data_IF_146875176833
#
_entry.id   IF_146875176833
#
_cell.length_a   1.000
_cell.length_b   1.000
_cell.length_c   1.000
_cell.angle_alpha   90.00
_cell.angle_beta   90.00
_cell.angle_gamma   90.00
#
_symmetry.space_group_name_H-M   'P 1'
#
loop_
_entity.id
_entity.type
_entity.pdbx_description
1 polymer ?
#
# COMPACT_ATOMS: atom_id res chain seq x y z
N UNK A 1 59.95 44.56 -23.32
CA UNK A 1 59.44 43.36 -23.31
C UNK A 1 58.05 43.28 -22.94
N UNK A 2 57.08 43.12 -23.82
CA UNK A 2 55.97 43.64 -23.47
C UNK A 2 55.01 42.22 -23.45
N UNK A 3 54.15 41.78 -22.33
CA UNK A 3 53.04 40.43 -22.11
C UNK A 3 52.47 40.21 -21.92
N UNK A 4 52.34 39.13 -22.90
CA UNK A 4 50.95 38.42 -23.88
C UNK A 4 49.99 37.96 -22.98
N UNK A 5 49.79 38.62 -21.92
CA UNK A 5 48.53 38.34 -20.40
C UNK A 5 46.90 38.44 -20.55
N UNK A 6 47.11 39.08 -21.65
CA UNK A 6 45.46 39.85 -22.03
C UNK A 6 44.14 39.15 -22.92
N UNK A 7 44.83 38.04 -23.81
CA UNK A 7 44.13 37.28 -24.61
C UNK A 7 43.69 35.92 -24.65
N UNK A 8 43.60 35.33 -23.10
CA UNK A 8 43.29 34.23 -22.71
C UNK A 8 41.97 34.10 -22.08
N UNK A 9 41.74 35.99 -21.46
CA UNK A 9 40.36 35.73 -20.81
C UNK A 9 39.43 35.97 -21.32
N UNK A 10 39.21 36.37 -23.10
CA UNK A 10 38.04 36.35 -23.32
C UNK A 10 37.04 35.08 -24.15
N UNK A 11 38.31 33.96 -24.40
CA UNK A 11 37.71 32.87 -24.94
C UNK A 11 36.59 32.15 -23.73
N UNK A 12 37.21 32.52 -22.17
CA UNK A 12 35.99 31.27 -21.87
C UNK A 12 35.10 31.91 -21.23
N UNK A 13 34.65 33.02 -21.39
CA UNK A 13 33.05 33.65 -21.30
C UNK A 13 32.34 33.60 -22.28
N UNK A 14 32.78 33.32 -23.89
CA UNK A 14 31.88 32.80 -24.54
C UNK A 14 31.12 31.22 -24.41
N UNK A 15 32.09 30.52 -24.23
CA UNK A 15 31.80 29.11 -24.05
C UNK A 15 30.80 28.77 -22.99
N UNK A 16 30.93 29.53 -21.47
CA UNK A 16 29.18 29.34 -20.36
C UNK A 16 28.30 29.80 -20.90
N UNK A 17 28.12 31.03 -21.97
CA UNK A 17 26.81 31.08 -22.46
C UNK A 17 26.33 30.25 -23.45
N UNK A 18 26.82 29.91 -24.45
CA UNK A 18 26.66 29.13 -25.23
C UNK A 18 25.76 27.63 -24.64
N UNK A 19 26.43 27.21 -23.87
CA UNK A 19 26.11 25.51 -23.30
C UNK A 19 24.75 25.67 -22.68
N UNK A 20 24.11 26.79 -21.97
CA UNK A 20 23.37 27.26 -21.02
C UNK A 20 21.72 27.42 -21.73
N UNK A 21 21.54 28.09 -23.13
CA UNK A 21 20.96 28.23 -24.04
C UNK A 21 20.67 27.26 -24.63
N UNK A 22 21.33 26.00 -25.35
CA UNK A 22 20.96 24.89 -25.96
C UNK A 22 20.52 24.11 -25.17
N UNK A 23 20.68 23.54 -23.55
CA UNK A 23 19.92 22.88 -22.41
C UNK A 23 18.40 23.29 -22.30
N UNK A 24 18.40 24.98 -22.09
CA UNK A 24 16.61 25.45 -22.24
C UNK A 24 15.96 24.91 -23.12
N UNK A 25 16.53 25.05 -24.49
CA UNK A 25 15.50 25.24 -25.84
C UNK A 25 15.03 23.60 -25.72
N UNK A 26 16.19 22.29 -25.45
CA UNK A 26 15.65 21.03 -25.59
C UNK A 26 14.90 20.98 -24.36
N UNK A 27 14.72 21.64 -22.98
CA UNK A 27 13.40 21.45 -22.41
C UNK A 27 12.16 21.69 -22.79
N UNK A 28 12.06 22.56 -23.35
CA UNK A 28 11.31 23.43 -23.87
C UNK A 28 10.82 22.81 -25.16
N UNK A 29 11.64 22.18 -25.61
CA UNK A 29 10.82 21.17 -26.88
C UNK A 29 9.93 19.53 -26.04
N UNK A 30 10.83 19.32 -25.23
CA UNK A 30 10.05 18.39 -24.72
C UNK A 30 8.93 18.65 -24.42
N UNK A 31 8.66 19.63 -23.42
CA UNK A 31 7.48 19.79 -22.69
C UNK A 31 6.38 20.18 -23.77
N UNK A 32 6.72 20.72 -24.69
CA UNK A 32 5.46 20.84 -25.94
C UNK A 32 5.24 19.73 -26.24
N UNK A 33 6.36 18.21 -26.44
CA UNK A 33 5.67 17.35 -27.18
C UNK A 33 5.13 16.65 -25.97
N UNK A 34 5.19 16.49 -24.83
CA UNK A 34 4.53 16.19 -23.51
C UNK A 34 3.09 16.42 -23.63
N UNK A 35 2.92 17.88 -23.92
CA UNK A 35 1.51 18.42 -23.76
C UNK A 35 0.49 18.33 -24.94
N UNK A 36 1.46 18.07 -26.41
CA UNK A 36 0.69 17.54 -27.53
C UNK A 36 0.56 16.06 -27.20
N UNK A 37 0.85 15.17 -26.22
CA UNK A 37 0.89 14.23 -26.25
C UNK A 37 -0.45 13.76 -25.23
N UNK A 38 -0.25 14.60 -24.01
CA UNK A 38 -1.39 14.90 -22.67
C UNK A 38 -2.44 15.23 -24.00
N UNK A 39 -2.60 15.77 -24.52
CA UNK A 39 -3.80 16.91 -25.63
C UNK A 39 -4.59 15.85 -26.38
N UNK A 40 -3.73 15.05 -27.03
CA UNK A 40 -3.94 14.17 -27.33
C UNK A 40 -4.72 12.93 -27.15
N UNK A 41 -3.95 12.28 -25.68
CA UNK A 41 -4.50 11.31 -25.10
C UNK A 41 -6.23 11.35 -24.25
N UNK A 42 -6.17 13.19 -23.91
CA UNK A 42 -7.46 13.63 -23.77
C UNK A 42 -8.39 14.06 -24.40
N UNK A 43 -8.07 13.72 -25.92
CA UNK A 43 -8.63 14.02 -27.59
C UNK A 43 -9.04 12.38 -27.90
N UNK A 44 -8.72 11.56 -27.53
CA UNK A 44 -8.57 10.36 -27.77
C UNK A 44 -9.59 9.68 -26.66
N UNK A 45 -9.68 9.69 -25.65
CA UNK A 45 -10.70 9.31 -24.36
C UNK A 45 -11.65 10.22 -24.73
N UNK A 46 -12.81 9.91 -25.33
CA UNK A 46 -14.25 11.17 -24.84
C UNK A 46 -14.77 10.67 -23.58
N UNK A 47 -14.38 11.48 -22.54
CA UNK A 47 -14.85 11.08 -21.23
C UNK A 47 -16.52 11.65 -21.06
N UNK A 48 -17.32 10.75 -22.51
CA UNK A 48 -18.67 10.96 -22.62
C UNK A 48 -18.93 9.29 -22.92
N UNK A 49 -18.61 8.20 -22.42
CA UNK A 49 -19.61 7.06 -22.36
C UNK A 49 -20.25 7.58 -21.26
N UNK A 50 -22.18 7.44 -21.66
CA UNK A 50 -22.78 7.45 -20.38
C UNK A 50 -22.39 6.07 -20.02
N UNK A 51 -21.71 5.55 -19.19
CA UNK A 51 -21.87 4.13 -18.47
C UNK A 51 -23.24 3.91 -17.77
N UNK A 52 -23.58 2.81 -18.73
CA UNK A 52 -25.03 2.55 -18.57
C UNK A 52 -25.31 2.62 -16.52
N UNK A 53 -25.83 3.65 -16.43
CA UNK A 53 -26.58 3.12 -15.17
C UNK A 53 -27.10 1.96 -14.39
N UNK A 54 -26.08 1.11 -15.24
CA UNK A 54 -26.55 0.08 -13.83
C UNK A 54 -27.06 0.32 -12.52
N UNK A 55 -27.93 0.34 -12.14
CA UNK A 55 -28.34 0.92 -11.14
C UNK A 55 -27.83 0.14 -9.82
N UNK A 56 -26.43 0.48 -9.94
CA UNK A 56 -25.54 0.07 -8.23
C UNK A 56 -26.37 1.04 -6.68
N UNK A 57 -27.61 0.21 -6.73
CA UNK A 57 -28.08 0.75 -5.62
C UNK A 57 -26.80 0.93 -4.64
N UNK A 58 -26.65 1.83 -3.95
CA UNK A 58 -25.73 2.12 -2.90
C UNK A 58 -25.25 0.67 -2.39
N UNK A 59 -24.87 -0.52 -2.42
CA UNK A 59 -24.52 -1.66 -1.37
C UNK A 59 -24.69 -0.67 -0.35
N UNK A 60 -25.41 -1.17 0.79
CA UNK A 60 -25.36 -0.95 2.35
C UNK A 60 -24.36 -1.07 2.76
N UNK A 61 -23.48 -0.63 3.00
CA UNK A 61 -22.37 -1.28 3.75
C UNK A 61 -22.15 -2.65 4.36
N UNK A 62 -22.44 -3.80 3.70
CA UNK A 62 -22.64 -4.64 3.88
C UNK A 62 -21.42 -5.23 5.24
N UNK A 63 -21.84 -5.24 7.00
CA UNK A 63 -20.60 -5.80 7.95
C UNK A 63 -20.25 -6.27 7.79
N UNK A 64 -18.28 -7.04 7.15
CA UNK A 64 -17.94 -8.32 7.15
C UNK A 64 -18.42 -9.38 7.81
N UNK A 65 -18.50 -10.54 7.59
CA UNK A 65 -18.82 -11.70 8.36
C UNK A 65 -17.92 -11.93 9.17
N UNK A 66 -16.38 -11.48 9.01
CA UNK A 66 -15.43 -12.03 9.68
C UNK A 66 -15.05 -11.20 11.37
N UNK A 67 -14.85 -11.34 12.38
CA UNK A 67 -14.68 -10.63 13.27
C UNK A 67 -13.32 -10.74 13.87
N UNK A 68 -12.05 -9.74 14.20
CA UNK A 68 -11.08 -10.46 15.14
C UNK A 68 -11.12 -10.66 16.10
N UNK A 69 -11.56 -11.51 16.84
CA UNK A 69 -11.78 -12.07 18.38
C UNK A 69 -10.52 -11.91 19.48
N UNK A 70 -8.96 -12.08 18.77
CA UNK A 70 -8.05 -12.40 19.47
C UNK A 70 -6.88 -11.93 18.66
N UNK A 71 -5.89 -11.14 18.92
CA UNK A 71 -4.74 -10.77 18.40
C UNK A 71 -3.24 -11.39 19.49
N UNK A 72 -1.96 -12.14 18.88
CA UNK A 72 -0.54 -11.68 19.79
C UNK A 72 -0.30 -11.70 19.09
N UNK A 73 1.17 -11.16 19.14
CA UNK A 73 2.84 -10.76 18.63
C UNK A 73 3.67 -10.93 19.23
N UNK A 74 4.77 -11.47 19.10
CA UNK A 74 6.41 -11.19 19.46
C UNK A 74 7.08 -11.63 18.26
N UNK A 75 8.50 -11.12 18.77
CA UNK A 75 9.57 -10.95 17.98
C UNK A 75 9.94 -11.98 18.34
N UNK A 76 10.52 -13.19 16.97
CA UNK A 76 11.51 -14.12 16.74
C UNK A 76 12.23 -13.95 16.35
N UNK A 77 13.49 -14.38 16.50
CA UNK A 77 15.02 -14.27 15.69
C UNK A 77 14.92 -15.32 14.88
N UNK A 78 14.89 -14.94 13.77
CA UNK A 78 15.44 -16.08 12.33
C UNK A 78 17.04 -17.08 12.40
N UNK A 79 17.17 -17.62 11.88
CA UNK A 79 18.06 -18.34 11.74
C UNK A 79 19.21 -18.07 10.89
N UNK A 80 18.42 -16.69 9.72
CA UNK A 80 19.20 -16.04 9.05
C UNK A 80 19.31 -14.63 9.64
N UNK A 81 19.33 -14.04 10.85
CA UNK A 81 19.34 -12.65 11.34
C UNK A 81 18.54 -12.22 10.92
N UNK A 82 17.25 -12.35 10.44
CA UNK A 82 16.12 -11.51 10.39
C UNK A 82 15.32 -12.04 11.42
N UNK A 83 15.03 -10.59 12.07
CA UNK A 83 13.83 -10.58 13.43
C UNK A 83 12.59 -10.52 11.96
N UNK A 84 11.67 -10.99 12.37
CA UNK A 84 10.43 -11.34 12.44
C UNK A 84 8.95 -11.39 13.51
N UNK A 85 7.95 -10.48 13.05
CA UNK A 85 7.04 -10.96 14.26
C UNK A 85 6.09 -12.49 13.45
N UNK A 86 6.02 -12.96 14.57
CA UNK A 86 4.86 -14.08 14.74
C UNK A 86 3.77 -13.72 15.26
N UNK A 87 2.81 -13.20 14.19
CA UNK A 87 1.61 -12.49 14.84
C UNK A 87 0.54 -13.96 14.88
N UNK A 88 -0.02 -14.17 15.72
CA UNK A 88 -1.34 -14.82 16.00
C UNK A 88 -2.59 -14.55 15.87
N UNK A 89 -3.54 -14.54 15.17
CA UNK A 89 -4.94 -13.83 14.85
C UNK A 89 -5.78 -14.94 15.60
N UNK A 90 -7.12 -14.82 16.13
CA UNK A 90 -8.01 -15.60 16.56
C UNK A 90 -9.34 -14.83 15.67
N UNK A 91 -9.58 -15.60 14.17
CA UNK A 91 -10.76 -14.81 13.52
C UNK A 91 -12.02 -15.44 13.52
N UNK A 92 -13.34 -14.82 13.55
CA UNK A 92 -14.72 -15.83 13.89
C UNK A 92 -15.07 -15.23 12.62
N UNK A 93 -15.80 -16.31 11.94
CA UNK A 93 -16.97 -16.59 10.91
C UNK A 93 -18.21 -16.52 11.70
N UNK A 94 -18.74 -15.22 11.15
CA UNK A 94 -20.44 -14.63 11.77
C UNK A 94 -21.13 -15.03 10.88
N UNK A 95 -20.94 -15.57 9.41
CA UNK A 95 -21.77 -15.97 8.98
C UNK A 95 -22.05 -17.39 9.15
N UNK A 96 -23.22 -17.84 8.03
CA UNK A 96 -23.67 -18.90 8.25
C UNK A 96 -23.23 -20.00 6.83
N UNK A 97 -22.27 -19.56 6.38
CA UNK A 97 -21.57 -20.26 5.01
C UNK A 97 -19.90 -20.09 5.56
N UNK A 98 -18.99 -21.47 5.07
CA UNK A 98 -17.97 -22.16 5.35
C UNK A 98 -16.99 -21.20 4.19
N UNK A 99 -15.98 -20.39 5.10
CA UNK A 99 -14.90 -19.39 4.12
C UNK A 99 -14.36 -20.35 3.42
N UNK A 100 -13.37 -20.48 2.33
CA UNK A 100 -12.84 -21.22 1.68
C UNK A 100 -11.67 -19.90 1.69
N UNK A 101 -11.65 -18.59 1.10
CA UNK A 101 -10.73 -18.06 1.12
C UNK A 101 -11.13 -16.57 1.00
N UNK A 102 -10.14 -15.90 1.95
CA UNK A 102 -10.43 -14.11 1.93
C UNK A 102 -8.94 -13.45 1.83
N UNK A 103 -9.45 -12.14 1.19
CA UNK A 103 -8.37 -11.39 0.83
C UNK A 103 -8.67 -10.25 2.22
N UNK A 104 -8.08 -9.83 3.25
CA UNK A 104 -8.02 -9.27 4.29
C UNK A 104 -6.67 -8.61 4.96
N UNK A 105 -6.80 -7.54 5.56
CA UNK A 105 -5.68 -6.74 6.17
C UNK A 105 -6.15 -6.17 7.39
N UNK A 106 -4.94 -6.96 8.54
CA UNK A 106 -4.75 -6.49 9.81
C UNK A 106 -3.82 -5.31 10.23
N UNK A 107 -4.96 -3.72 10.28
CA UNK A 107 -4.20 -3.15 11.02
C UNK A 107 -4.10 -2.55 12.36
N UNK A 108 -2.68 -2.26 12.78
CA UNK A 108 -2.35 -2.20 14.21
C UNK A 108 -1.90 -0.91 14.15
N UNK A 109 -2.62 -0.26 15.47
CA UNK A 109 -2.60 0.88 15.68
C UNK A 109 -2.44 0.91 17.15
N UNK A 110 -2.19 2.02 17.55
CA UNK A 110 -2.23 2.78 18.75
C UNK A 110 -3.40 3.42 19.68
N UNK A 111 -3.87 3.52 20.59
CA UNK A 111 -5.03 3.91 20.95
C UNK A 111 -5.78 5.53 20.65
N UNK A 112 -4.55 6.65 19.96
CA UNK A 112 -4.90 7.43 19.18
C UNK A 112 -5.14 8.11 18.00
N UNK A 113 -4.73 6.58 17.33
CA UNK A 113 -5.01 5.70 16.21
C UNK A 113 -3.96 5.89 15.26
N UNK A 114 -2.55 6.19 15.65
CA UNK A 114 -2.01 6.49 14.85
C UNK A 114 -1.33 5.03 14.16
N UNK A 115 -0.94 4.68 13.32
CA UNK A 115 -0.75 3.61 12.32
C UNK A 115 0.69 2.90 12.97
N UNK A 116 1.03 1.51 13.41
CA UNK A 116 2.02 1.02 13.80
C UNK A 116 2.29 0.25 12.79
N UNK A 117 1.74 -0.87 12.15
CA UNK A 117 1.88 -2.25 11.44
C UNK A 117 0.86 -2.74 10.68
N UNK A 118 1.04 -3.20 9.13
CA UNK A 118 -0.30 -3.78 8.71
C UNK A 118 0.26 -5.15 8.31
N UNK A 119 -0.60 -6.47 8.11
CA UNK A 119 -0.27 -7.17 7.18
C UNK A 119 -1.25 -7.66 6.87
N UNK A 120 -0.96 -8.07 5.59
CA UNK A 120 -2.13 -9.05 4.56
C UNK A 120 -2.17 -10.60 5.29
N UNK A 121 -3.11 -10.64 5.14
CA UNK A 121 -3.58 -12.26 5.72
C UNK A 121 -4.63 -12.63 4.20
N UNK A 122 -4.02 -13.49 4.56
CA UNK A 122 -4.58 -15.01 3.57
C UNK A 122 -4.64 -16.11 3.85
N UNK A 123 -5.39 -16.78 4.61
CA UNK A 123 -4.81 -18.42 5.49
C UNK A 123 -5.16 -19.34 4.57
N UNK A 124 -4.30 -20.56 4.29
CA UNK A 124 -5.04 -21.59 3.66
C UNK A 124 -6.00 -22.60 4.21
N UNK A 125 -6.73 -22.46 5.19
CA UNK A 125 -7.53 -23.12 5.56
C UNK A 125 -8.74 -22.62 6.36
N UNK A 126 -9.80 -23.41 5.68
CA UNK A 126 -11.31 -23.28 5.81
C UNK A 126 -11.66 -22.49 7.17
N UNK A 127 -12.58 -21.56 7.17
CA UNK A 127 -13.01 -20.96 8.19
C UNK A 127 -14.58 -21.33 8.16
N UNK A 128 -14.82 -22.83 8.99
CA UNK A 128 -16.24 -23.24 9.33
C UNK A 128 -17.32 -21.80 9.75
N UNK A 129 -18.52 -22.06 9.58
CA UNK A 129 -19.61 -20.99 9.72
C UNK A 129 -19.90 -21.16 11.13
N UNK A 130 -19.98 -19.83 12.11
CA UNK A 130 -20.01 -19.76 13.33
C UNK A 130 -18.73 -20.05 13.84
N UNK A 131 -17.90 -20.55 13.56
CA UNK A 131 -16.97 -20.81 14.22
C UNK A 131 -15.63 -20.04 14.21
N UNK A 132 -14.42 -20.00 15.04
CA UNK A 132 -13.48 -19.65 14.90
C UNK A 132 -12.36 -20.26 14.89
N UNK A 133 -11.55 -19.67 13.95
CA UNK A 133 -9.99 -20.12 13.59
C UNK A 133 -8.58 -19.29 14.06
N UNK A 134 -7.88 -20.01 14.52
CA UNK A 134 -6.23 -19.72 14.56
C UNK A 134 -5.25 -19.67 13.82
N UNK A 135 -5.19 -18.28 13.35
CA UNK A 135 -4.15 -18.32 11.96
C UNK A 135 -2.76 -17.69 12.63
N UNK A 136 -1.46 -18.44 12.41
CA UNK A 136 -0.02 -18.03 12.37
C UNK A 136 0.91 -17.71 11.56
N UNK A 137 0.96 -16.39 11.60
CA UNK A 137 1.81 -16.07 10.34
C UNK A 137 2.98 -15.61 10.92
N UNK A 138 3.54 -15.25 10.42
CA UNK A 138 5.61 -14.82 10.29
C UNK A 138 5.70 -13.79 9.20
N UNK A 139 5.59 -12.58 9.82
CA UNK A 139 5.85 -11.13 8.88
C UNK A 139 7.50 -10.79 8.86
N UNK A 140 8.08 -10.28 8.19
CA UNK A 140 8.93 -9.57 8.60
C UNK A 140 9.17 -8.22 8.78
N UNK A 141 10.28 -7.75 10.00
CA UNK A 141 9.89 -6.97 10.15
C UNK A 141 11.55 -5.69 9.97
N UNK A 142 11.21 -4.99 9.47
CA UNK A 142 13.07 -3.92 9.25
C UNK A 142 12.72 -2.87 10.99
N UNK A 143 13.49 -3.27 11.79
CA UNK A 143 13.97 -2.39 12.92
C UNK A 143 14.24 -1.45 12.71
N UNK A 144 14.99 -0.63 11.71
CA UNK A 144 15.48 1.00 11.25
C UNK A 144 14.05 1.68 10.85
N UNK A 145 13.25 0.52 10.80
CA UNK A 145 11.51 2.11 10.63
C UNK A 145 10.94 1.93 12.01
N UNK A 146 11.07 3.12 12.34
CA UNK A 146 10.25 3.84 13.54
C UNK A 146 8.96 2.74 14.28
N UNK A 147 8.44 2.51 13.05
CA UNK A 147 7.05 2.02 13.28
C UNK A 147 6.79 0.74 13.42
N UNK A 148 7.29 0.32 12.20
CA UNK A 148 7.83 -1.40 12.57
C UNK A 148 8.22 -1.66 14.29
N UNK A 149 9.78 -1.65 14.23
CA UNK A 149 10.17 -1.68 15.71
C UNK A 149 8.82 -1.12 16.90
N UNK A 150 8.12 -0.42 16.70
CA UNK A 150 7.13 0.43 17.85
C UNK A 150 6.28 -0.61 18.04
N UNK A 151 5.55 -1.40 17.64
CA UNK A 151 5.08 -3.08 17.72
C UNK A 151 5.94 -3.71 18.66
N UNK A 152 7.16 -3.70 18.70
CA UNK A 152 7.64 -4.75 19.88
C UNK A 152 7.72 -3.61 21.34
N UNK A 153 7.58 -2.78 21.11
CA UNK A 153 8.18 -1.96 22.50
C UNK A 153 7.16 -0.96 23.06
N UNK A 154 5.83 -1.08 22.35
CA UNK A 154 4.32 -0.98 22.55
C UNK A 154 3.67 -1.89 23.94
N UNK A 155 2.90 -1.16 25.14
CA UNK A 155 2.59 -2.81 25.43
C UNK A 155 1.32 -2.92 24.65
N UNK A 156 0.84 -4.22 24.44
CA UNK A 156 -0.56 -4.82 24.09
C UNK A 156 -1.64 -4.22 23.85
N UNK A 157 -2.16 -3.77 25.38
CA UNK A 157 -3.49 -3.28 25.74
C UNK A 157 -3.49 -1.70 25.51
N UNK A 158 -2.31 -1.09 24.84
CA UNK A 158 -2.44 0.17 24.45
C UNK A 158 -2.21 0.21 22.57
N UNK A 159 -2.56 -1.01 21.97
CA UNK A 159 -2.26 -1.48 20.39
C UNK A 159 -4.10 -2.13 20.31
N UNK A 160 -4.48 -1.41 19.39
CA UNK A 160 -5.92 -1.79 18.71
C UNK A 160 -5.34 -2.38 17.26
N UNK A 161 -5.65 -3.50 17.22
CA UNK A 161 -5.60 -4.59 16.04
C UNK A 161 -7.00 -4.34 15.53
N UNK A 162 -7.49 -3.83 14.06
CA UNK A 162 -8.41 -3.86 13.27
C UNK A 162 -8.79 -4.78 12.15
N UNK A 163 -9.18 -5.94 12.28
CA UNK A 163 -9.76 -6.76 10.28
C UNK A 163 -10.60 -5.56 9.46
N UNK A 164 -9.78 -5.80 8.17
CA UNK A 164 -10.34 -4.97 7.31
C UNK A 164 -10.19 -6.03 6.42
N UNK A 165 -11.85 -6.54 5.89
CA UNK A 165 -12.22 -7.36 4.92
C UNK A 165 -12.26 -6.73 3.55
N UNK A 166 -11.66 -7.16 2.69
CA UNK A 166 -12.12 -6.68 1.35
C UNK A 166 -12.61 -8.00 0.35
N UNK A 167 -12.48 -8.81 0.96
CA UNK A 167 -13.18 -10.13 -0.41
C UNK A 167 -13.18 -11.18 0.55
N UNK A 168 -14.29 -12.37 0.90
CA UNK A 168 -14.35 -13.50 0.78
C UNK A 168 -14.26 -14.30 -0.37
N UNK A 169 -14.29 -15.70 -0.53
CA UNK A 169 -15.14 -16.71 -0.77
C UNK A 169 -15.44 -17.91 -0.35
N UNK A 170 -16.77 -18.29 0.24
CA UNK A 170 -17.31 -19.61 0.41
C UNK A 170 -17.16 -20.35 -0.71
N UNK A 171 -17.28 -21.69 0.20
CA UNK A 171 -17.33 -23.15 -0.65
C UNK A 171 -18.40 -23.44 -1.42
N UNK A 172 -19.46 -22.26 -1.50
CA UNK A 172 -20.57 -23.00 -2.72
C UNK A 172 -19.68 -22.15 -3.43
N UNK A 173 -18.79 -20.97 -3.80
CA UNK A 173 -17.53 -20.32 -4.60
C UNK A 173 -18.43 -19.05 -4.74
N UNK A 174 -19.34 -18.76 -4.21
CA UNK A 174 -20.16 -17.25 -4.37
C UNK A 174 -19.33 -16.34 -3.35
N UNK A 175 -18.66 -15.22 -3.93
CA UNK A 175 -18.28 -13.87 -3.45
C UNK A 175 -19.00 -13.38 -2.70
N UNK A 176 -18.16 -12.67 -1.57
CA UNK A 176 -18.54 -11.18 -0.91
C UNK A 176 -17.88 -10.42 -0.85
N UNK A 177 -17.66 -9.39 -1.32
CA UNK A 177 -17.04 -7.92 -1.85
C UNK A 177 -17.88 -6.81 -0.40
N UNK A 178 -16.46 -6.25 0.53
CA UNK A 178 -16.77 -5.83 1.51
C UNK A 178 -15.90 -4.36 1.54
N UNK A 179 -16.64 -2.80 1.60
CA UNK A 179 -16.01 -2.00 1.05
C UNK A 179 -15.04 -1.82 3.07
N UNK A 180 -14.20 -1.19 2.96
CA UNK A 180 -13.07 -0.62 3.94
C UNK A 180 -13.63 0.07 4.57
#
# INVERSE_FOLDING_TARGET
MKSPLLALSVILAVCTTVCGQQQDQSVEKRLNELEKRVTALEKAWPLSSPLNAASSTPASATKSPLELLAWDAHLVHGEDSYDRYEISLTIKNNSDKDIKFMDATVQFADLLGLHIYEIKINPDHLIPAGQSVTDIGRYPINQLMPEQARLTQIKKDDVKATLIVSKVVFTDNSIGEYAP
#
